data_IF_903876734766
#
_entry.id   IF_903876734766
#
_cell.length_a   1.000
_cell.length_b   1.000
_cell.length_c   1.000
_cell.angle_alpha   90.00
_cell.angle_beta   90.00
_cell.angle_gamma   90.00
#
_symmetry.space_group_name_H-M   'P 1'
#
loop_
_entity.id
_entity.type
_entity.pdbx_description
1 polymer ?
#
# COMPACT_ATOMS: atom_id res chain seq x y z
N UNK A 1 -12.53 35.35 32.04
CA UNK A 1 -13.68 34.47 32.19
C UNK A 1 -13.70 33.94 30.21
N UNK A 2 -13.07 33.11 30.03
CA UNK A 2 -13.45 33.02 28.53
C UNK A 2 -13.66 32.30 27.78
N UNK A 3 -14.92 32.60 27.07
CA UNK A 3 -16.27 31.57 26.69
C UNK A 3 -15.54 30.85 25.17
N UNK A 4 -15.51 29.35 25.10
CA UNK A 4 -15.06 28.79 24.52
C UNK A 4 -15.58 29.39 22.76
N UNK A 5 -15.23 28.78 22.23
CA UNK A 5 -16.11 28.71 20.38
C UNK A 5 -16.57 27.52 20.03
N UNK A 6 -17.80 27.95 19.69
CA UNK A 6 -18.40 26.48 19.01
C UNK A 6 -18.20 25.37 17.83
N UNK A 7 -18.91 24.34 18.83
CA UNK A 7 -18.79 23.22 18.15
C UNK A 7 -19.60 23.40 16.48
N UNK A 8 -18.98 23.42 15.35
CA UNK A 8 -19.94 23.03 14.01
C UNK A 8 -20.28 21.86 13.69
N UNK A 9 -21.55 21.08 14.06
CA UNK A 9 -22.07 20.39 13.61
C UNK A 9 -22.08 20.22 11.95
N UNK A 10 -21.19 19.50 11.57
CA UNK A 10 -21.36 19.37 10.15
C UNK A 10 -21.97 17.70 9.43
N UNK A 11 -23.41 18.08 9.64
CA UNK A 11 -24.18 16.82 9.07
C UNK A 11 -23.72 16.23 8.32
N UNK A 12 -23.43 14.79 8.34
CA UNK A 12 -22.99 13.45 6.77
C UNK A 12 -24.11 13.39 6.43
N UNK A 13 -24.41 13.36 5.32
CA UNK A 13 -25.60 12.86 4.00
C UNK A 13 -24.86 11.76 3.57
N UNK A 14 -25.95 10.76 3.99
CA UNK A 14 -25.90 9.27 3.45
C UNK A 14 -26.02 9.36 1.85
N UNK A 15 -25.30 8.99 0.96
CA UNK A 15 -25.76 7.91 -0.05
C UNK A 15 -24.87 7.05 -0.47
N UNK A 16 -25.46 5.80 -0.08
CA UNK A 16 -25.69 4.42 -0.40
C UNK A 16 -25.71 4.65 -1.90
N UNK A 17 -24.74 4.45 -2.77
CA UNK A 17 -25.66 3.58 -4.13
C UNK A 17 -25.00 2.21 -4.06
N UNK A 18 -26.28 2.28 -4.03
CA UNK A 18 -26.42 0.62 -4.40
C UNK A 18 -26.37 0.22 -5.79
N UNK A 19 -25.34 -0.92 -6.46
CA UNK A 19 -25.77 -1.21 -7.41
C UNK A 19 -25.00 -3.22 -7.90
N UNK A 20 -26.13 -3.36 -7.31
CA UNK A 20 -26.10 -5.34 -7.46
C UNK A 20 -25.55 -5.73 -9.04
N UNK A 21 -24.93 -5.99 -9.13
CA UNK A 21 -24.46 -6.75 -10.48
C UNK A 21 -24.59 -8.51 -10.51
N UNK A 22 -25.39 -9.02 -11.27
CA UNK A 22 -26.02 -10.51 -11.40
C UNK A 22 -25.06 -11.76 -11.46
N UNK A 23 -25.28 -12.87 -10.73
CA UNK A 23 -24.55 -13.72 -11.13
C UNK A 23 -25.09 -14.27 -12.02
N UNK A 24 -24.32 -14.73 -12.50
CA UNK A 24 -24.96 -15.91 -13.88
C UNK A 24 -24.11 -16.35 -13.72
N UNK A 25 -23.77 -18.24 -13.13
CA UNK A 25 -23.22 -18.96 -13.80
C UNK A 25 -23.59 -20.42 -14.58
N UNK A 26 -23.28 -20.37 -15.73
CA UNK A 26 -23.38 -21.98 -16.17
C UNK A 26 -22.34 -22.72 -16.27
N UNK A 27 -22.66 -24.00 -15.42
CA UNK A 27 -22.13 -25.21 -15.05
C UNK A 27 -20.97 -25.54 -16.33
N UNK A 28 -19.69 -26.13 -15.92
CA UNK A 28 -19.16 -26.94 -16.80
C UNK A 28 -19.48 -28.50 -17.18
N UNK A 29 -20.14 -28.66 -18.49
CA UNK A 29 -19.96 -30.05 -19.03
C UNK A 29 -18.30 -30.76 -18.85
N UNK A 30 -18.12 -32.37 -18.42
CA UNK A 30 -17.18 -32.91 -18.51
C UNK A 30 -17.13 -33.15 -19.85
N UNK A 31 -16.14 -33.69 -20.28
CA UNK A 31 -16.13 -34.83 -21.46
C UNK A 31 -15.70 -34.31 -22.82
N UNK A 32 -14.70 -34.86 -23.41
CA UNK A 32 -14.42 -34.96 -24.68
C UNK A 32 -13.69 -34.54 -25.87
N UNK A 33 -12.13 -34.57 -25.57
CA UNK A 33 -11.26 -33.97 -27.01
C UNK A 33 -11.90 -35.03 -28.33
N UNK A 34 -11.97 -34.37 -29.65
CA UNK A 34 -10.68 -34.19 -29.81
C UNK A 34 -11.02 -33.35 -31.36
N UNK A 35 -9.68 -32.84 -31.51
CA UNK A 35 -9.40 -32.12 -32.65
C UNK A 35 -10.49 -31.56 -33.95
N UNK A 36 -10.65 -30.53 -33.97
CA UNK A 36 -11.48 -29.82 -35.69
C UNK A 36 -10.73 -28.92 -35.60
N UNK A 37 -10.52 -28.59 -37.37
CA UNK A 37 -10.28 -27.69 -37.95
C UNK A 37 -10.36 -26.34 -37.67
N UNK A 38 -9.37 -25.64 -37.81
CA UNK A 38 -9.77 -24.18 -38.06
C UNK A 38 -11.20 -23.88 -39.48
N UNK A 39 -11.43 -22.97 -38.42
CA UNK A 39 -12.27 -21.93 -39.29
C UNK A 39 -12.25 -20.82 -39.00
N UNK A 40 -11.46 -20.25 -39.71
CA UNK A 40 -11.10 -18.62 -39.26
C UNK A 40 -12.22 -18.04 -39.67
N UNK A 41 -12.51 -16.90 -38.77
CA UNK A 41 -13.85 -16.01 -39.03
C UNK A 41 -13.84 -14.96 -40.05
N UNK A 42 -14.69 -14.73 -41.06
CA UNK A 42 -14.76 -14.00 -41.97
C UNK A 42 -14.57 -12.45 -41.64
N UNK A 43 -13.57 -12.18 -41.89
CA UNK A 43 -13.46 -10.37 -41.47
C UNK A 43 -14.20 -9.82 -41.20
N UNK A 44 -14.77 -9.28 -40.27
CA UNK A 44 -15.68 -8.03 -39.76
C UNK A 44 -15.29 -6.72 -40.27
N UNK A 45 -16.03 -6.43 -41.23
CA UNK A 45 -15.80 -4.94 -41.93
C UNK A 45 -16.40 -3.97 -40.58
N UNK A 46 -15.35 -3.54 -39.82
CA UNK A 46 -15.51 -2.24 -38.97
C UNK A 46 -15.90 -1.22 -39.75
N UNK A 47 -17.33 -0.59 -39.70
CA UNK A 47 -17.80 0.52 -39.82
C UNK A 47 -16.70 1.78 -39.39
N UNK A 48 -16.90 2.53 -39.87
CA UNK A 48 -16.40 3.73 -39.05
C UNK A 48 -16.97 4.25 -38.35
N UNK A 49 -17.35 4.74 -37.16
CA UNK A 49 -17.19 5.09 -35.77
C UNK A 49 -17.56 6.53 -36.05
N UNK A 50 -19.22 7.02 -36.37
CA UNK A 50 -18.84 9.01 -36.61
C UNK A 50 -18.33 9.83 -35.61
N UNK A 51 -17.15 10.65 -35.96
CA UNK A 51 -16.42 11.17 -34.85
C UNK A 51 -17.76 11.91 -34.61
N UNK A 52 -17.28 11.91 -32.63
CA UNK A 52 -18.36 12.48 -31.85
C UNK A 52 -18.65 14.50 -32.62
N UNK A 53 -19.47 14.79 -32.68
CA UNK A 53 -19.53 16.35 -33.07
C UNK A 53 -18.71 17.90 -31.63
N UNK A 54 -18.35 18.52 -32.49
CA UNK A 54 -17.55 19.42 -31.07
C UNK A 54 -18.91 20.09 -30.58
N UNK A 55 -18.77 19.84 -29.28
CA UNK A 55 -19.77 20.26 -28.28
C UNK A 55 -19.45 22.08 -27.80
N UNK A 56 -19.88 22.83 -28.61
CA UNK A 56 -19.49 23.90 -28.20
C UNK A 56 -19.70 24.25 -27.06
N UNK A 57 -18.62 24.26 -25.61
CA UNK A 57 -19.55 24.90 -24.15
C UNK A 57 -19.75 26.57 -24.51
N UNK A 58 -20.75 27.07 -23.97
CA UNK A 58 -20.57 28.47 -23.86
C UNK A 58 -20.47 28.79 -22.45
N UNK A 59 -19.42 29.79 -22.69
CA UNK A 59 -19.43 30.25 -21.07
C UNK A 59 -17.71 30.23 -20.34
N UNK A 60 -16.76 30.47 -21.37
CA UNK A 60 -15.33 30.24 -21.05
C UNK A 60 -15.15 31.94 -21.02
N UNK A 61 -14.95 32.68 -19.98
CA UNK A 61 -14.64 33.87 -19.49
C UNK A 61 -13.37 34.26 -19.83
N UNK A 62 -13.13 34.61 -20.51
CA UNK A 62 -11.32 35.18 -20.66
C UNK A 62 -10.88 35.31 -19.40
N UNK A 63 -9.97 34.56 -18.75
CA UNK A 63 -9.33 34.77 -17.49
C UNK A 63 -8.40 36.16 -18.22
N UNK A 64 -8.12 37.82 -17.57
CA UNK A 64 -7.02 38.09 -18.50
C UNK A 64 -5.61 37.70 -17.59
N UNK A 65 -4.68 37.71 -18.52
CA UNK A 65 -3.51 37.07 -18.70
C UNK A 65 -2.34 37.91 -17.37
N UNK A 66 -2.56 39.10 -17.02
CA UNK A 66 -2.12 40.13 -16.77
C UNK A 66 -1.80 40.41 -15.13
N UNK A 67 -1.97 39.46 -14.05
CA UNK A 67 -1.85 39.61 -13.01
C UNK A 67 -1.03 37.97 -12.50
N UNK A 68 0.19 38.03 -12.94
CA UNK A 68 1.26 36.66 -12.47
C UNK A 68 2.45 38.07 -11.88
N UNK A 69 2.37 37.57 -10.46
CA UNK A 69 3.27 38.61 -9.39
C UNK A 69 4.66 37.84 -9.68
N UNK A 70 5.53 38.50 -10.24
CA UNK A 70 6.98 38.62 -10.50
C UNK A 70 7.60 37.73 -9.35
N UNK A 71 8.33 36.34 -9.25
CA UNK A 71 9.32 36.07 -8.21
C UNK A 71 10.40 36.56 -7.88
N UNK A 72 9.82 37.27 -6.49
CA UNK A 72 11.07 38.24 -5.74
C UNK A 72 12.50 37.25 -6.02
N UNK A 73 12.90 38.27 -6.81
CA UNK A 73 14.73 37.46 -7.26
C UNK A 73 15.37 37.07 -5.79
N UNK A 74 15.05 36.13 -5.44
CA UNK A 74 16.30 35.21 -4.20
C UNK A 74 17.58 35.62 -4.59
N UNK A 75 18.42 36.17 -3.52
CA UNK A 75 20.13 36.62 -3.06
C UNK A 75 20.81 35.75 -3.57
N UNK A 76 21.75 35.56 -4.57
CA UNK A 76 22.36 34.25 -4.45
C UNK A 76 22.94 34.11 -3.84
N UNK A 77 22.65 32.56 -3.14
CA UNK A 77 23.31 31.25 -2.16
C UNK A 77 25.14 31.89 -1.53
N UNK A 78 25.80 32.31 -1.02
CA UNK A 78 27.03 32.60 -0.97
C UNK A 78 27.64 30.83 -0.71
N UNK A 79 27.99 30.18 -1.39
CA UNK A 79 28.96 29.08 -1.62
C UNK A 79 30.15 29.51 -0.09
N UNK A 80 29.81 28.47 0.93
CA UNK A 80 30.80 28.34 1.28
C UNK A 80 32.00 27.50 1.03
N UNK A 81 32.96 28.03 1.30
CA UNK A 81 34.45 27.31 0.97
C UNK A 81 34.42 25.77 1.67
N UNK A 82 34.56 24.99 0.45
CA UNK A 82 34.67 23.83 1.24
C UNK A 82 36.30 23.40 2.43
N UNK A 83 35.66 23.20 3.68
CA UNK A 83 36.34 23.14 4.80
C UNK A 83 36.94 21.07 3.84
N UNK A 84 37.87 21.93 4.53
CA UNK A 84 38.90 20.52 4.82
C UNK A 84 38.31 19.15 5.24
N UNK A 85 38.91 18.14 4.08
CA UNK A 85 38.08 17.26 4.56
C UNK A 85 39.38 16.06 6.20
N UNK A 86 38.10 15.64 7.00
CA UNK A 86 38.63 15.05 8.22
C UNK A 86 39.67 13.77 7.56
N UNK A 87 40.71 13.47 8.91
CA UNK A 87 41.60 12.81 8.44
C UNK A 87 41.05 11.79 7.94
N UNK A 88 41.31 10.30 7.47
CA UNK A 88 41.07 8.97 7.80
C UNK A 88 41.07 8.57 8.73
N UNK A 89 40.15 7.77 9.66
CA UNK A 89 40.00 7.18 10.47
C UNK A 89 40.30 5.90 9.96
N UNK A 90 42.11 5.21 10.16
CA UNK A 90 41.56 3.58 10.14
C UNK A 90 40.99 2.68 10.34
N UNK A 91 40.19 1.35 10.31
CA UNK A 91 39.61 1.10 10.23
C UNK A 91 39.55 -0.05 11.30
N UNK A 92 39.10 -0.69 12.54
CA UNK A 92 39.58 -1.41 13.57
C UNK A 92 39.87 -2.83 12.73
N UNK A 93 40.99 -3.49 13.84
CA UNK A 93 41.29 -4.57 13.31
C UNK A 93 40.15 -5.47 13.61
N UNK A 94 39.83 -6.88 12.75
CA UNK A 94 38.87 -8.26 13.56
C UNK A 94 39.39 -8.43 14.62
N UNK A 95 38.33 -8.34 15.68
CA UNK A 95 38.64 -8.90 16.93
C UNK A 95 38.39 -10.92 16.75
N UNK A 96 39.01 -11.51 16.75
CA UNK A 96 38.95 -12.52 17.11
C UNK A 96 38.13 -13.28 18.64
N UNK A 97 36.96 -13.43 18.12
CA UNK A 97 35.81 -13.87 19.23
C UNK A 97 36.32 -15.25 19.58
N UNK A 98 37.52 -15.15 20.35
CA UNK A 98 37.30 -16.97 21.07
C UNK A 98 36.01 -17.58 21.66
N UNK A 99 35.29 -18.68 21.38
CA UNK A 99 34.11 -18.68 22.23
C UNK A 99 34.54 -19.65 23.08
N UNK A 100 34.18 -19.47 24.35
CA UNK A 100 34.35 -20.13 25.70
C UNK A 100 33.81 -21.29 25.42
N UNK A 101 34.47 -22.71 25.58
CA UNK A 101 34.17 -24.12 25.47
C UNK A 101 33.94 -24.13 27.00
N UNK A 102 32.83 -24.71 27.86
CA UNK A 102 32.65 -25.30 29.00
C UNK A 102 31.69 -24.91 29.84
N UNK A 103 30.37 -25.41 30.03
CA UNK A 103 29.98 -25.58 31.89
C UNK A 103 28.54 -26.26 31.58
N UNK A 104 28.81 -27.51 31.39
CA UNK A 104 27.46 -28.12 31.61
C UNK A 104 27.63 -28.29 33.30
N UNK A 105 26.76 -27.99 33.61
CA UNK A 105 26.36 -27.60 35.14
C UNK A 105 24.50 -28.24 35.00
N UNK A 106 24.56 -29.71 35.33
CA UNK A 106 23.02 -30.02 35.47
C UNK A 106 22.59 -30.05 37.20
N UNK A 107 21.38 -29.92 37.43
CA UNK A 107 20.27 -29.75 38.30
C UNK A 107 19.21 -28.83 38.52
N UNK A 108 18.41 -28.57 38.96
CA UNK A 108 17.57 -30.19 39.42
C UNK A 108 16.10 -30.11 39.14
N UNK A 109 15.47 -31.02 39.04
CA UNK A 109 13.86 -31.10 38.82
C UNK A 109 13.22 -30.80 40.05
N UNK A 110 12.84 -29.16 39.46
CA UNK A 110 11.22 -28.98 40.56
C UNK A 110 10.06 -29.61 40.30
N UNK A 111 9.62 -30.23 41.09
CA UNK A 111 8.34 -30.87 41.30
C UNK A 111 7.20 -29.87 41.09
N UNK A 112 5.69 -29.69 40.01
CA UNK A 112 4.59 -29.91 40.64
C UNK A 112 4.15 -28.36 40.82
N UNK A 113 4.46 -27.41 39.69
CA UNK A 113 3.47 -26.51 39.87
C UNK A 113 2.25 -26.69 38.87
N UNK A 114 1.26 -26.56 39.36
CA UNK A 114 -0.39 -26.57 37.92
C UNK A 114 -0.16 -25.21 37.19
N UNK A 115 0.61 -25.66 36.02
CA UNK A 115 0.22 -25.23 34.72
C UNK A 115 -1.46 -25.00 34.63
N UNK A 116 -1.57 -23.72 34.75
CA UNK A 116 -3.01 -23.61 34.44
C UNK A 116 -3.05 -24.16 32.64
N UNK A 117 -4.28 -24.84 32.19
CA UNK A 117 -4.12 -25.29 31.01
C UNK A 117 -3.77 -24.39 30.30
N UNK A 118 -3.00 -23.81 29.17
CA UNK A 118 -2.44 -22.94 28.42
C UNK A 118 -4.00 -23.07 27.41
N UNK A 119 -4.60 -22.07 27.85
CA UNK A 119 -5.89 -21.79 26.90
C UNK A 119 -5.21 -21.43 25.69
N UNK A 120 -5.54 -22.79 24.72
CA UNK A 120 -5.29 -22.21 23.78
C UNK A 120 -6.19 -21.30 23.25
N UNK A 121 -5.93 -19.68 23.28
CA UNK A 121 -6.60 -19.07 22.86
C UNK A 121 -7.04 -19.67 21.07
N UNK A 122 -8.92 -19.79 20.99
CA UNK A 122 -9.04 -19.90 20.09
C UNK A 122 -8.85 -19.00 19.27
N UNK A 123 -8.47 -19.02 17.78
CA UNK A 123 -7.76 -18.02 16.69
C UNK A 123 -9.00 -17.59 16.86
N UNK A 124 -9.27 -16.01 16.84
CA UNK A 124 -10.44 -14.86 17.36
C UNK A 124 -10.24 -14.50 15.89
N UNK A 125 -10.96 -14.81 15.17
CA UNK A 125 -11.46 -14.68 13.43
C UNK A 125 -11.93 -13.26 13.98
N UNK A 126 -10.42 -12.42 12.99
CA UNK A 126 -10.71 -11.19 12.93
C UNK A 126 -11.32 -10.73 11.90
N UNK A 127 -12.23 -9.65 12.02
CA UNK A 127 -13.24 -9.00 11.31
C UNK A 127 -12.27 -9.01 10.16
N UNK A 128 -12.66 -8.68 9.14
CA UNK A 128 -12.14 -8.88 7.43
C UNK A 128 -11.88 -7.59 7.24
N UNK A 129 -10.53 -6.85 7.53
CA UNK A 129 -10.12 -5.61 7.50
C UNK A 129 -10.10 -5.33 6.06
N UNK A 130 -10.33 -4.33 5.31
CA UNK A 130 -10.99 -3.87 4.43
C UNK A 130 -9.74 -3.03 3.79
N UNK A 131 -8.99 -4.25 2.65
CA UNK A 131 -7.91 -3.40 2.05
C UNK A 131 -8.42 -3.16 0.33
N UNK A 132 -8.23 -1.92 -0.03
CA UNK A 132 -8.19 -1.25 -1.50
C UNK A 132 -7.56 -1.69 -2.00
N UNK A 133 -7.46 -1.99 -3.56
CA UNK A 133 -6.12 -1.71 -5.13
C UNK A 133 -6.87 -1.19 -5.88
N UNK A 134 -6.47 0.04 -6.24
CA UNK A 134 -6.46 0.59 -7.12
C UNK A 134 -5.97 1.25 -8.32
N UNK A 135 -6.02 1.85 -9.19
CA UNK A 135 -4.89 2.98 -10.63
C UNK A 135 -4.69 4.06 -9.58
N UNK A 136 -3.56 4.29 -9.77
CA UNK A 136 -3.26 5.75 -9.31
C UNK A 136 -2.87 6.84 -10.56
N UNK A 137 -2.08 7.91 -10.31
CA UNK A 137 -1.74 8.11 -11.41
C UNK A 137 -0.64 9.33 -10.39
N UNK A 138 0.34 8.51 -10.21
CA UNK A 138 1.56 8.79 -9.11
C UNK A 138 3.03 8.20 -10.09
N UNK A 139 3.50 9.80 -10.05
CA UNK A 139 4.80 9.70 -10.84
C UNK A 139 6.12 8.74 -10.39
N UNK A 140 6.09 8.49 -9.00
CA UNK A 140 6.82 7.58 -7.95
C UNK A 140 5.91 6.34 -7.07
N UNK A 141 6.63 5.46 -7.02
CA UNK A 141 6.41 4.20 -6.00
C UNK A 141 7.08 3.58 -5.14
N UNK A 142 6.87 2.06 -4.36
CA UNK A 142 7.87 1.47 -4.35
C UNK A 142 8.02 0.69 -4.54
N UNK A 143 8.94 0.01 -5.09
CA UNK A 143 9.38 -1.52 -5.60
C UNK A 143 9.43 -2.85 -5.10
N UNK A 144 8.23 -2.67 -3.86
CA UNK A 144 8.47 -3.93 -2.62
C UNK A 144 9.47 -4.42 -1.98
N UNK A 145 10.71 -3.70 -2.13
CA UNK A 145 12.22 -3.74 -1.31
C UNK A 145 12.26 -2.88 -0.74
N UNK A 146 11.36 -1.74 -0.36
CA UNK A 146 11.40 -0.68 0.55
C UNK A 146 11.98 0.71 -0.48
N UNK A 147 12.38 0.90 -1.46
CA UNK A 147 12.95 1.66 -2.51
C UNK A 147 11.81 2.45 -3.24
N UNK A 148 11.73 3.81 -3.11
CA UNK A 148 10.93 4.45 -3.86
C UNK A 148 11.55 4.74 -5.61
N UNK A 149 10.87 4.62 -6.45
CA UNK A 149 11.37 4.21 -8.21
C UNK A 149 10.30 4.71 -9.02
N UNK A 150 10.76 5.49 -10.04
CA UNK A 150 9.71 6.11 -10.97
C UNK A 150 8.77 4.94 -11.31
N UNK A 151 7.58 5.16 -11.12
CA UNK A 151 6.28 4.06 -11.60
C UNK A 151 6.19 3.95 -12.81
N UNK A 152 5.69 3.22 -13.30
CA UNK A 152 5.36 2.36 -14.68
C UNK A 152 3.94 2.22 -14.80
N UNK A 153 3.08 1.38 -13.74
CA UNK A 153 1.73 1.62 -13.62
C UNK A 153 1.30 1.19 -12.16
N UNK A 154 1.25 1.99 -12.01
CA UNK A 154 0.56 2.37 -10.51
C UNK A 154 -0.10 2.26 -9.67
N UNK A 155 -0.55 1.59 -8.43
CA UNK A 155 -1.54 1.33 -8.05
C UNK A 155 -1.47 1.97 -6.42
N UNK A 156 -2.33 2.18 -5.47
CA UNK A 156 -2.85 2.32 -4.40
C UNK A 156 -3.07 1.11 -3.67
N UNK A 157 -2.40 0.62 -2.15
CA UNK A 157 -2.80 -0.59 -1.87
C UNK A 157 -3.49 0.65 -0.37
N UNK A 158 -4.68 0.91 -0.10
CA UNK A 158 -5.59 1.22 0.87
C UNK A 158 -5.38 0.72 2.14
N UNK A 159 -5.40 1.14 3.37
CA UNK A 159 -5.83 0.44 4.41
C UNK A 159 -7.16 1.36 5.16
N UNK A 160 -7.75 1.02 5.48
CA UNK A 160 -9.21 1.38 6.46
C UNK A 160 -8.88 1.48 7.72
N UNK A 161 -9.37 2.29 8.69
CA UNK A 161 -8.65 2.81 10.35
C UNK A 161 -9.35 1.13 11.13
N UNK A 162 -10.31 0.52 10.57
CA UNK A 162 -10.64 -0.65 11.36
C UNK A 162 -9.56 -2.03 10.94
N UNK A 163 -8.34 -1.55 9.83
CA UNK A 163 -7.72 -2.40 9.22
C UNK A 163 -6.11 -1.94 10.41
N UNK A 164 -5.89 -0.90 11.02
CA UNK A 164 -4.84 -0.95 11.59
C UNK A 164 -4.80 -0.42 13.07
N UNK A 165 -6.00 0.11 13.43
CA UNK A 165 -6.61 0.19 15.18
C UNK A 165 -5.32 1.37 15.69
N UNK A 166 -4.64 2.51 14.86
CA UNK A 166 -4.84 3.42 15.45
C UNK A 166 -2.98 3.86 16.04
N UNK A 167 -2.11 2.56 16.22
CA UNK A 167 -1.00 2.45 16.60
C UNK A 167 -0.11 3.59 16.25
N UNK A 168 0.59 4.39 17.06
CA UNK A 168 1.58 5.18 17.15
C UNK A 168 3.14 4.79 16.76
N UNK A 169 3.45 3.76 15.80
CA UNK A 169 4.56 3.40 15.55
C UNK A 169 4.37 3.09 13.55
N UNK A 170 5.78 3.30 12.71
CA UNK A 170 6.08 3.23 11.52
C UNK A 170 5.20 2.27 10.93
N UNK A 171 4.11 1.89 9.99
CA UNK A 171 3.61 0.66 9.46
C UNK A 171 4.57 0.37 8.59
N UNK A 172 4.60 -1.13 8.14
CA UNK A 172 4.98 -1.80 7.30
C UNK A 172 3.80 -2.37 6.80
N UNK A 173 3.66 -2.45 5.70
CA UNK A 173 2.69 -3.00 5.10
C UNK A 173 3.63 -4.59 4.19
N UNK A 174 3.33 -5.63 4.26
CA UNK A 174 4.07 -6.94 3.48
C UNK A 174 2.69 -7.82 2.65
N UNK A 175 3.45 -7.63 1.65
CA UNK A 175 2.10 -8.29 0.59
C UNK A 175 3.31 -9.61 0.01
N UNK A 176 2.83 -10.89 0.94
CA UNK A 176 3.74 -11.93 0.20
C UNK A 176 5.40 -11.93 1.14
N UNK A 177 6.17 -11.52 -0.34
CA UNK A 177 7.53 -11.15 0.62
C UNK A 177 7.42 -9.90 -0.16
N UNK A 178 6.85 -8.97 -0.49
CA UNK A 178 7.31 -7.24 -0.70
C UNK A 178 7.19 -6.58 0.82
N UNK A 179 7.92 -5.74 0.59
CA UNK A 179 7.53 -4.45 1.98
C UNK A 179 7.80 -3.28 1.30
N UNK A 180 6.80 -2.45 2.06
CA UNK A 180 6.48 -0.88 1.56
C UNK A 180 6.54 -0.54 2.88
N UNK A 181 6.97 0.42 2.95
CA UNK A 181 7.46 1.59 4.40
C UNK A 181 7.41 2.97 3.91
N UNK A 182 7.05 3.33 2.87
CA UNK A 182 6.68 4.52 2.29
C UNK A 182 4.88 5.08 2.40
N UNK A 183 4.10 5.57 3.15
CA UNK A 183 2.82 5.80 3.34
C UNK A 183 2.66 6.84 3.22
N UNK A 184 1.08 7.18 2.97
CA UNK A 184 0.54 9.03 2.65
C UNK A 184 -0.58 8.71 3.42
N UNK A 185 -1.49 10.07 3.93
CA UNK A 185 -2.61 9.70 4.70
C UNK A 185 -3.17 10.87 3.84
N UNK A 186 -4.35 9.98 2.46
CA UNK A 186 -5.33 10.60 1.49
C UNK A 186 -6.27 11.46 2.48
N UNK A 187 -6.38 10.64 3.77
CA UNK A 187 -7.76 10.79 4.24
C UNK A 187 -7.85 10.25 5.86
N UNK A 188 -8.74 11.34 6.80
CA UNK A 188 -8.27 10.12 7.99
C UNK A 188 -8.67 8.98 8.34
N UNK A 189 -7.84 8.16 8.87
CA UNK A 189 -8.13 7.06 8.59
C UNK A 189 -7.82 6.00 8.00
N UNK A 190 -6.91 6.49 6.77
CA UNK A 190 -7.04 5.68 5.94
C UNK A 190 -5.24 5.55 5.08
N UNK A 191 -4.76 5.08 4.93
CA UNK A 191 -3.11 4.48 5.09
C UNK A 191 -3.07 3.80 3.57
N UNK A 192 -2.10 4.89 2.91
CA UNK A 192 -2.03 4.43 1.56
C UNK A 192 -0.82 3.97 1.39
N UNK A 193 -0.27 2.71 0.69
CA UNK A 193 0.66 2.53 -0.29
C UNK A 193 1.00 2.56 -1.52
N UNK A 194 1.85 3.16 -1.86
CA UNK A 194 1.66 2.74 -3.75
C UNK A 194 2.69 2.24 -3.90
N UNK A 195 2.57 1.36 -4.54
CA UNK A 195 3.47 0.41 -5.62
C UNK A 195 3.62 0.79 -6.74
N UNK A 196 4.99 0.53 -7.25
CA UNK A 196 5.22 1.17 -8.63
C UNK A 196 4.72 0.50 -10.38
N UNK A 197 4.43 -0.75 -9.95
CA UNK A 197 4.23 -1.11 -10.87
C UNK A 197 3.21 -2.30 -10.68
N UNK A 198 1.71 -2.53 -10.95
CA UNK A 198 1.14 -3.72 -10.52
C UNK A 198 1.22 -5.09 -10.51
N UNK A 199 2.21 -4.97 -11.60
CA UNK A 199 2.73 -6.38 -11.87
C UNK A 199 3.96 -7.15 -10.95
N UNK A 200 3.96 -6.34 -10.13
CA UNK A 200 4.76 -6.62 -9.01
C UNK A 200 4.05 -7.31 -8.01
N UNK A 201 2.61 -6.91 -7.65
CA UNK A 201 1.94 -7.79 -6.81
C UNK A 201 1.44 -8.83 -6.57
N UNK A 202 1.73 -9.53 -6.23
CA UNK A 202 1.16 -11.37 -6.02
C UNK A 202 -0.47 -11.30 -5.88
N UNK A 203 -0.89 -11.46 -6.76
CA UNK A 203 -2.61 -11.38 -6.83
C UNK A 203 -3.19 -13.19 -5.66
N UNK A 204 -4.10 -12.65 -4.53
CA UNK A 204 -4.69 -14.05 -3.67
C UNK A 204 -3.34 -14.14 -2.73
N UNK A 205 -2.43 -13.30 -2.22
CA UNK A 205 -1.58 -13.37 -1.28
C UNK A 205 -2.15 -12.59 -0.05
N UNK A 206 -2.25 -13.35 1.03
CA UNK A 206 -2.02 -12.85 2.35
C UNK A 206 -1.37 -11.02 2.78
N UNK A 207 -2.17 -10.18 3.25
CA UNK A 207 -1.53 -9.09 3.18
C UNK A 207 -1.32 -9.04 5.25
N UNK A 208 -0.44 -8.16 5.82
CA UNK A 208 -0.26 -7.98 6.87
C UNK A 208 0.54 -6.91 7.03
N UNK A 209 0.47 -6.00 7.95
CA UNK A 209 1.29 -4.70 8.40
C UNK A 209 2.00 -4.89 9.61
N UNK A 210 2.90 -4.43 9.99
CA UNK A 210 3.70 -4.78 11.03
C UNK A 210 4.31 -3.79 11.47
N UNK A 211 4.50 -3.36 12.67
CA UNK A 211 4.25 -2.16 13.86
C UNK A 211 6.05 -2.75 14.41
N UNK A 212 7.07 -1.71 14.04
CA UNK A 212 8.18 -1.73 14.67
C UNK A 212 8.69 -3.00 13.96
N UNK A 213 9.20 -4.09 15.14
CA UNK A 213 10.36 -5.18 15.45
C UNK A 213 9.17 -6.36 15.55
N UNK A 214 8.16 -6.25 16.03
CA UNK A 214 7.87 -7.39 16.56
C UNK A 214 6.15 -7.76 15.66
N UNK A 215 5.44 -7.01 16.02
CA UNK A 215 4.03 -7.32 15.97
C UNK A 215 3.73 -7.11 14.28
N UNK A 216 2.97 -8.23 13.90
CA UNK A 216 2.59 -8.47 12.87
C UNK A 216 1.20 -8.63 12.61
N UNK A 217 0.26 -7.93 12.16
CA UNK A 217 -1.17 -8.27 12.28
C UNK A 217 -1.86 -8.48 10.24
N UNK A 218 -2.61 -9.71 11.22
CA UNK A 218 -3.32 -9.78 8.91
C UNK A 218 -4.17 -8.41 8.88
N UNK A 219 -3.95 -8.22 8.07
CA UNK A 219 -5.28 -7.05 7.81
C UNK A 219 -6.09 -7.79 6.21
N UNK A 220 -5.14 -8.50 5.51
CA UNK A 220 -6.16 -8.77 4.85
C UNK A 220 -5.67 -10.88 4.21
N UNK A 221 -6.85 -11.59 4.13
CA UNK A 221 -6.24 -13.12 3.77
C UNK A 221 -5.85 -13.24 2.48
N UNK A 222 -6.39 -12.19 1.53
CA UNK A 222 -6.21 -12.61 0.01
C UNK A 222 -6.04 -10.83 -0.55
N UNK A 223 -4.96 -10.83 -1.71
CA UNK A 223 -5.04 -9.03 -1.73
C UNK A 223 -5.99 -9.54 -3.13
N UNK A 224 -6.08 -8.09 -3.28
CA UNK A 224 -7.61 -8.65 -5.04
C UNK A 224 -6.61 -7.22 -5.63
N UNK A 225 -6.20 -7.62 -6.87
CA UNK A 225 -5.18 -6.64 -7.88
C UNK A 225 -6.24 -6.68 -9.05
N UNK A 226 -6.47 -5.32 -9.69
CA UNK A 226 -7.44 -5.42 -11.07
C UNK A 226 -6.48 -5.98 -11.81
N UNK A 227 -6.59 -6.33 -12.66
CA UNK A 227 -5.80 -6.35 -14.18
C UNK A 227 -6.42 -5.93 -15.26
#
# INVERSE_FOLDING_TARGET
MSKPPGRTAVAWLLLSGLLVACRETPGEPPGGAPSELVSRPPAATVLPVPAPAPVERPGVTSIRPDLVPRPALRPPLRLRPSGTAPPAVAPPAPTTAEPPAGAAVAAPAAPGGDDPPAATAAPRESPVRRVEVHAVDAAQGEDGRGNVVPAVRPVAIDLHAEAWGGRGLDPVLLVGGLEFRHYQYPEPGVLRFVAADVGMLPAGQSVWLRWGDRERDRVAESLEVPR
#
